data_IF_145080970555
#
_entry.id   IF_145080970555
#
_cell.length_a   1.000
_cell.length_b   1.000
_cell.length_c   1.000
_cell.angle_alpha   90.00
_cell.angle_beta   90.00
_cell.angle_gamma   90.00
#
_symmetry.space_group_name_H-M   'P 1'
#
loop_
_entity.id
_entity.type
_entity.pdbx_description
1 polymer ?
#
# COMPACT_ATOMS: atom_id res chain seq x y z
N UNK A 1 17.45 0.07 12.64
CA UNK A 1 18.11 1.08 11.76
C UNK A 1 19.00 2.16 11.87
N UNK A 2 20.04 2.05 10.83
CA UNK A 2 21.10 3.20 10.82
C UNK A 2 20.93 4.47 10.82
N UNK A 3 21.41 5.54 11.34
CA UNK A 3 21.22 7.02 11.05
C UNK A 3 20.93 6.92 9.28
N UNK A 4 22.10 6.23 8.29
CA UNK A 4 21.88 6.49 6.83
C UNK A 4 20.14 6.01 6.17
N UNK A 5 20.19 4.51 6.86
CA UNK A 5 18.82 4.03 6.15
C UNK A 5 17.74 5.05 5.65
N UNK A 6 17.55 5.23 4.85
CA UNK A 6 16.53 5.94 4.03
C UNK A 6 15.25 5.21 3.31
N UNK A 7 15.31 4.16 3.17
CA UNK A 7 14.55 3.38 2.86
C UNK A 7 13.81 1.98 3.85
N UNK A 8 13.38 1.77 3.92
CA UNK A 8 12.93 0.46 5.01
C UNK A 8 11.82 -0.33 4.53
N UNK A 9 11.91 -1.87 4.51
CA UNK A 9 11.49 -2.64 3.79
C UNK A 9 10.89 -3.40 4.89
N UNK A 10 9.51 -3.72 4.72
CA UNK A 10 8.64 -4.60 5.92
C UNK A 10 7.65 -5.31 5.67
N UNK A 11 7.64 -6.29 6.29
CA UNK A 11 6.06 -7.02 6.22
C UNK A 11 5.17 -6.42 7.06
N UNK A 12 3.97 -6.02 6.48
CA UNK A 12 3.08 -5.76 6.75
C UNK A 12 2.97 -6.08 8.51
N UNK A 13 2.98 -7.25 9.01
CA UNK A 13 2.94 -7.80 10.92
C UNK A 13 4.07 -6.92 10.91
N UNK A 14 5.40 -7.07 10.25
CA UNK A 14 6.63 -5.64 11.41
C UNK A 14 5.72 -4.08 11.28
N UNK A 15 5.04 -3.73 10.46
CA UNK A 15 4.43 -2.25 10.26
C UNK A 15 3.39 -2.26 10.97
N UNK A 16 2.55 -3.09 10.97
CA UNK A 16 1.40 -3.05 11.99
C UNK A 16 2.02 -3.01 13.53
N UNK A 17 2.82 -3.68 13.95
CA UNK A 17 3.78 -3.62 15.16
C UNK A 17 4.49 -2.35 15.55
N UNK A 18 4.75 -1.48 14.67
CA UNK A 18 5.37 -0.49 14.27
C UNK A 18 4.27 0.86 14.91
N UNK A 19 3.25 0.57 14.00
CA UNK A 19 1.88 1.39 14.06
C UNK A 19 1.28 1.54 15.82
N UNK A 20 1.11 -0.27 16.16
CA UNK A 20 1.03 -0.10 17.57
C UNK A 20 1.90 0.33 18.65
N UNK A 21 3.17 0.86 18.71
CA UNK A 21 4.03 1.66 19.32
C UNK A 21 4.10 2.84 18.99
N UNK A 22 3.55 3.08 17.78
CA UNK A 22 3.71 4.62 16.77
C UNK A 22 2.84 4.56 16.45
N UNK A 23 1.74 5.17 17.22
CA UNK A 23 0.18 4.97 16.52
C UNK A 23 0.52 6.54 15.03
N UNK A 24 1.17 7.60 15.15
CA UNK A 24 1.77 8.26 14.20
C UNK A 24 2.81 8.20 13.13
N UNK A 25 3.44 7.23 13.32
CA UNK A 25 4.76 7.09 12.62
C UNK A 25 5.55 7.99 12.10
N UNK A 26 5.71 9.01 13.16
CA UNK A 26 6.87 10.08 13.08
C UNK A 26 7.42 10.11 12.21
N UNK A 27 8.24 9.16 12.19
CA UNK A 27 9.89 9.06 11.34
C UNK A 27 9.60 8.61 9.89
N UNK A 28 8.36 8.87 9.37
CA UNK A 28 7.97 8.06 8.03
C UNK A 28 7.05 9.53 8.12
N UNK A 29 7.54 10.07 6.35
CA UNK A 29 6.91 10.90 5.57
C UNK A 29 6.80 10.03 4.23
N UNK A 30 6.73 8.77 3.74
CA UNK A 30 6.29 8.27 2.21
C UNK A 30 5.82 6.80 3.43
N UNK A 31 5.21 6.39 2.82
CA UNK A 31 4.83 4.51 3.18
C UNK A 31 4.46 4.21 1.91
N UNK A 32 5.04 3.08 1.38
CA UNK A 32 4.58 2.48 0.04
C UNK A 32 3.83 0.72 0.68
N UNK A 33 2.92 0.53 -0.05
CA UNK A 33 2.09 -0.71 0.28
C UNK A 33 2.49 -1.56 -1.49
N UNK A 34 3.24 -2.84 -0.62
CA UNK A 34 3.06 -3.67 -2.26
C UNK A 34 2.18 -4.04 -2.38
N UNK A 35 1.49 -4.79 -3.19
CA UNK A 35 0.83 -6.09 -3.32
C UNK A 35 -0.57 -6.21 -2.83
N UNK A 36 -1.10 -5.35 -2.92
CA UNK A 36 -2.46 -4.85 -2.08
C UNK A 36 -3.80 -5.52 -2.43
N UNK A 37 -3.26 -6.32 -3.78
CA UNK A 37 -4.20 -6.99 -4.70
C UNK A 37 -4.63 -8.28 -4.38
N UNK A 38 -3.14 -9.19 -3.24
CA UNK A 38 -3.61 -10.57 -2.55
C UNK A 38 -4.36 -10.24 -1.64
N UNK A 39 -4.92 -8.99 -0.87
CA UNK A 39 -5.78 -9.48 -0.02
C UNK A 39 -6.34 -10.14 0.89
N UNK A 40 -5.42 -10.21 1.60
CA UNK A 40 -4.98 -11.17 2.99
C UNK A 40 -5.16 -10.10 4.24
N UNK A 41 -5.84 -10.83 5.11
CA UNK A 41 -5.69 -10.36 6.45
C UNK A 41 -5.27 -8.94 6.93
N UNK A 42 -3.97 -9.19 7.23
CA UNK A 42 -3.02 -8.10 7.63
C UNK A 42 -2.64 -6.96 6.63
N UNK A 43 -2.93 -7.31 5.05
CA UNK A 43 -3.17 -5.89 4.92
C UNK A 43 -4.69 -5.54 4.96
N UNK A 44 -5.29 -5.69 4.92
CA UNK A 44 -6.82 -4.85 4.61
C UNK A 44 -6.87 -4.22 6.16
N UNK A 45 -6.37 -5.29 7.49
CA UNK A 45 -6.27 -4.20 8.75
C UNK A 45 -5.44 -3.18 8.71
N UNK A 46 -4.28 -2.96 7.88
CA UNK A 46 -3.18 -2.13 7.89
C UNK A 46 -3.78 -1.09 7.15
N UNK A 47 -4.52 -0.98 6.23
CA UNK A 47 -5.39 -0.12 5.44
C UNK A 47 -5.93 0.59 6.06
N UNK A 48 -6.88 0.06 6.58
CA UNK A 48 -8.10 0.59 7.91
C UNK A 48 -7.00 1.47 8.63
N UNK A 49 -6.12 1.10 9.08
CA UNK A 49 -5.73 2.06 10.26
C UNK A 49 -4.72 2.98 9.59
N UNK A 50 -4.53 2.96 8.18
CA UNK A 50 -3.75 3.76 7.65
C UNK A 50 -5.06 4.82 7.04
N UNK A 51 -5.93 4.66 6.92
CA UNK A 51 -7.05 5.47 5.93
C UNK A 51 -7.02 6.68 7.40
N UNK A 52 -7.24 5.87 8.56
CA UNK A 52 -7.23 6.78 9.92
C UNK A 52 -6.06 7.52 10.18
N UNK A 53 -4.75 6.81 10.03
CA UNK A 53 -3.89 7.68 9.94
C UNK A 53 -3.57 8.93 8.97
N UNK A 54 -3.94 9.00 8.06
CA UNK A 54 -3.88 10.03 7.10
C UNK A 54 -4.81 10.75 7.26
N UNK A 55 -5.86 10.94 8.02
CA UNK A 55 -6.40 12.38 8.21
C UNK A 55 -5.89 12.20 9.73
N UNK A 56 -5.10 12.25 10.36
CA UNK A 56 -4.14 12.86 11.31
C UNK A 56 -2.92 13.37 11.07
N UNK A 57 -2.39 12.63 9.82
CA UNK A 57 -1.32 12.94 9.22
C UNK A 57 -1.33 13.82 7.84
N UNK A 58 -1.43 15.00 7.99
CA UNK A 58 -1.43 15.41 6.49
C UNK A 58 -0.31 15.87 5.79
N UNK A 59 0.56 15.56 6.04
CA UNK A 59 1.68 15.63 5.78
C UNK A 59 2.32 14.07 5.19
N UNK A 60 1.89 12.99 5.66
CA UNK A 60 1.85 11.56 5.79
C UNK A 60 1.48 11.43 4.04
N UNK A 61 2.21 10.88 3.42
CA UNK A 61 1.56 10.03 1.66
C UNK A 61 2.01 9.05 1.42
N UNK A 62 0.97 8.35 1.40
CA UNK A 62 0.75 6.61 0.84
C UNK A 62 0.57 6.32 -0.61
N UNK A 63 1.31 5.34 -0.84
CA UNK A 63 1.56 5.10 -2.12
C UNK A 63 1.03 3.29 -1.86
N UNK A 64 -0.44 3.15 -3.19
CA UNK A 64 -0.57 1.48 -3.03
C UNK A 64 -0.13 0.95 -4.32
N UNK A 65 0.61 -0.16 -4.14
CA UNK A 65 1.07 -0.68 -5.55
C UNK A 65 0.63 -1.97 -5.76
N UNK A 66 -0.52 -2.37 -7.08
CA UNK A 66 -0.96 -3.69 -7.21
C UNK A 66 -0.45 -3.72 -8.58
N UNK A 67 -0.49 -5.05 -8.88
CA UNK A 67 -0.30 -5.77 -10.35
C UNK A 67 -1.22 -5.93 -11.11
N UNK A 68 -2.79 -6.00 -10.51
CA UNK A 68 -3.79 -6.23 -10.79
C UNK A 68 -4.76 -5.02 -11.06
N UNK A 69 -6.53 -5.26 -11.73
CA UNK A 69 -7.16 -3.97 -12.04
C UNK A 69 -7.77 -3.94 -11.59
N UNK A 70 -8.15 -4.30 -10.23
CA UNK A 70 -9.33 -3.92 -9.42
C UNK A 70 -8.81 -2.80 -8.46
N UNK A 71 -8.09 -2.09 -9.09
CA UNK A 71 -7.80 -0.23 -8.75
C UNK A 71 -9.13 0.53 -7.96
N UNK A 72 -10.23 0.07 -8.95
CA UNK A 72 -11.32 1.08 -8.33
C UNK A 72 -12.09 0.90 -6.87
N UNK A 73 -11.58 -0.36 -6.15
CA UNK A 73 -12.32 -0.56 -4.69
C UNK A 73 -11.39 0.07 -3.86
N UNK A 74 -10.25 0.05 -4.21
CA UNK A 74 -9.23 0.91 -3.16
C UNK A 74 -8.89 2.65 -3.63
N UNK A 75 -8.91 2.74 -5.47
CA UNK A 75 -9.37 4.42 -5.04
C UNK A 75 -10.03 5.07 -4.75
N UNK A 76 -11.69 4.58 -4.62
CA UNK A 76 -13.06 4.60 -3.79
C UNK A 76 -12.11 4.56 -2.50
N UNK A 77 -11.92 3.60 -1.77
CA UNK A 77 -11.62 3.04 -0.20
C UNK A 77 -10.69 4.60 0.55
N UNK A 78 -10.10 5.16 -0.44
CA UNK A 78 -9.20 6.39 -0.01
C UNK A 78 -9.69 7.40 -0.45
N UNK A 79 -10.87 7.60 -1.43
CA UNK A 79 -11.57 8.97 -1.07
C UNK A 79 -11.36 10.07 -0.22
N UNK A 80 -11.16 10.98 -0.97
CA UNK A 80 -11.01 12.25 0.22
C UNK A 80 -12.07 12.75 0.70
N UNK A 81 -12.44 13.90 1.73
CA UNK A 81 -13.52 14.44 2.28
C UNK A 81 -14.69 15.03 1.16
N UNK A 82 -14.61 14.91 0.10
CA UNK A 82 -15.29 15.53 -1.19
C UNK A 82 -16.31 14.11 -1.73
N UNK A 83 -15.32 13.00 -1.03
CA UNK A 83 -16.14 11.70 -2.08
C UNK A 83 -14.87 11.64 -3.14
N UNK A 84 -14.17 12.01 -3.46
CA UNK A 84 -13.54 12.00 -4.66
C UNK A 84 -12.32 11.05 -4.68
N UNK A 85 -12.61 9.76 -5.67
CA UNK A 85 -11.29 8.43 -5.23
C UNK A 85 -10.01 9.45 -5.59
N UNK A 86 -9.07 8.15 -5.30
CA UNK A 86 -7.39 9.09 -5.23
C UNK A 86 -7.52 8.95 -6.35
N UNK A 87 -5.99 9.60 -6.88
CA UNK A 87 -5.47 9.31 -8.20
C UNK A 87 -4.81 7.50 -8.87
N UNK A 88 -5.01 7.23 -9.78
CA UNK A 88 -4.64 6.10 -10.06
C UNK A 88 -3.53 6.54 -11.16
N UNK A 89 -2.24 5.86 -10.95
CA UNK A 89 -1.04 6.01 -12.54
C UNK A 89 -1.26 4.07 -12.57
N UNK A 90 -1.42 4.19 -14.22
CA UNK A 90 -1.21 3.06 -14.50
C UNK A 90 -0.03 2.96 -15.32
N UNK A 91 0.55 2.22 -15.30
CA UNK A 91 1.80 1.72 -16.00
C UNK A 91 1.79 0.11 -17.13
N UNK A 92 1.49 0.93 -18.48
CA UNK A 92 1.36 -0.46 -19.21
C UNK A 92 2.35 -1.77 -19.66
N UNK A 93 2.25 -2.61 -18.98
CA UNK A 93 2.90 -4.29 -19.00
C UNK A 93 3.20 -4.27 -20.26
N UNK A 94 4.14 -5.13 -20.41
CA UNK A 94 4.65 -5.72 -21.98
C UNK A 94 5.05 -7.13 -21.67
N UNK A 95 3.88 -8.16 -22.24
CA UNK A 95 4.20 -9.52 -22.11
C UNK A 95 4.61 -9.82 -23.38
N UNK A 96 5.16 -10.66 -23.00
CA UNK A 96 5.76 -11.61 -24.48
C UNK A 96 4.78 -13.39 -24.30
N UNK A 97 4.94 -13.87 -25.54
CA UNK A 97 4.20 -15.09 -25.62
C UNK A 97 5.17 -15.89 -24.73
N UNK A 98 4.59 -16.50 -24.10
CA UNK A 98 4.75 -17.87 -22.98
C UNK A 98 4.40 -18.72 -23.60
N UNK A 99 5.30 -19.89 -24.30
CA UNK A 99 4.89 -21.31 -24.60
C UNK A 99 4.57 -22.29 -22.64
N UNK A 100 3.49 -22.87 -22.93
CA UNK A 100 2.73 -23.37 -21.99
C UNK A 100 3.15 -24.98 -22.66
N UNK A 101 3.56 -26.06 -22.00
CA UNK A 101 3.54 -27.56 -21.70
C UNK A 101 3.06 -27.98 -20.40
N UNK A 102 1.90 -28.65 -20.64
CA UNK A 102 0.91 -29.67 -20.08
C UNK A 102 1.37 -30.92 -20.08
N UNK A 103 1.96 -31.41 -18.84
CA UNK A 103 2.51 -33.22 -18.82
C UNK A 103 1.28 -33.94 -17.61
N UNK A 104 1.09 -34.78 -18.44
CA UNK A 104 0.08 -35.77 -17.26
C UNK A 104 0.61 -36.20 -16.19
#
# INVERSE_FOLDING_TARGET
>A
KTEKTRALFLTEGVLLRKLHKDPLLQECKVLVIDEVHERHVQCDILLGALKTLLTLRTDLRLVLMSATINLHTFSTFFADEQGVPCPVLQVPGRLYPIQLEYHP
#
